data_IF_606430084900
#
_entry.id   IF_606430084900
#
_cell.length_a   1.000
_cell.length_b   1.000
_cell.length_c   1.000
_cell.angle_alpha   90.00
_cell.angle_beta   90.00
_cell.angle_gamma   90.00
#
_symmetry.space_group_name_H-M   'P 1'
#
loop_
_entity.id
_entity.type
_entity.pdbx_description
1 polymer ?
#
# COMPACT_ATOMS: atom_id res chain seq x y z
N UNK A 1 -4.72 30.52 8.54
CA UNK A 1 -5.39 30.23 7.10
C UNK A 1 -6.19 28.96 7.30
N UNK A 2 -7.06 28.85 6.13
CA UNK A 2 -7.59 27.47 6.21
C UNK A 2 -6.56 26.13 6.03
N UNK A 3 -6.85 25.10 6.76
CA UNK A 3 -5.53 23.86 6.11
C UNK A 3 -6.17 23.20 4.53
N UNK A 4 -5.34 23.69 3.94
CA UNK A 4 -4.90 23.17 2.40
C UNK A 4 -4.37 22.17 1.79
N UNK A 5 -5.03 21.75 1.30
CA UNK A 5 -4.28 19.99 0.46
C UNK A 5 -3.66 20.68 -0.92
N UNK A 6 -2.95 20.49 -0.98
CA UNK A 6 -2.25 21.00 -2.36
C UNK A 6 -1.61 20.14 -3.11
N UNK A 7 -1.44 19.86 -4.09
CA UNK A 7 -1.20 18.57 -5.27
C UNK A 7 -0.25 19.40 -5.82
N UNK A 8 0.94 18.96 -6.16
CA UNK A 8 2.06 19.41 -7.47
C UNK A 8 1.75 18.49 -8.17
N UNK A 9 2.26 18.85 -9.41
CA UNK A 9 2.35 17.99 -10.79
C UNK A 9 3.52 17.76 -11.20
N UNK A 10 4.27 16.72 -10.58
CA UNK A 10 5.66 16.09 -10.88
C UNK A 10 5.97 15.59 -12.27
N UNK A 11 5.29 14.93 -12.84
CA UNK A 11 5.47 14.77 -14.17
C UNK A 11 4.18 14.63 -14.84
N UNK A 12 4.27 14.80 -16.58
CA UNK A 12 3.12 14.39 -17.62
C UNK A 12 4.15 13.81 -18.63
N UNK A 13 2.61 12.80 -19.02
CA UNK A 13 2.79 11.98 -20.01
C UNK A 13 4.26 11.43 -19.90
N UNK A 14 4.72 10.76 -18.73
CA UNK A 14 5.97 10.02 -18.84
C UNK A 14 5.40 8.37 -19.74
N UNK A 15 6.15 8.17 -20.76
CA UNK A 15 5.91 7.36 -21.70
C UNK A 15 6.42 5.53 -20.92
N UNK A 16 7.47 5.94 -19.81
CA UNK A 16 8.06 4.51 -19.17
C UNK A 16 6.76 4.07 -17.66
N UNK A 17 5.94 4.76 -17.48
CA UNK A 17 5.05 5.15 -16.34
C UNK A 17 4.06 4.73 -16.92
N UNK A 18 3.61 5.26 -18.03
CA UNK A 18 2.45 5.04 -18.62
C UNK A 18 2.33 3.57 -19.53
N UNK A 19 3.98 2.97 -19.60
CA UNK A 19 3.92 1.74 -20.70
C UNK A 19 3.27 0.46 -19.31
N UNK A 20 3.03 0.66 -18.24
CA UNK A 20 2.61 0.04 -17.07
C UNK A 20 0.81 -0.74 -16.81
N UNK A 21 1.15 -1.96 -17.47
CA UNK A 21 -0.96 -2.14 -17.60
C UNK A 21 -1.32 -1.92 -16.30
N UNK A 22 -0.73 -2.26 -15.09
CA UNK A 22 -0.54 -2.51 -13.23
C UNK A 22 0.41 -1.88 -13.14
N UNK A 23 0.65 -1.53 -11.89
CA UNK A 23 1.64 -0.67 -10.80
C UNK A 23 1.39 -0.48 -9.45
N UNK A 24 2.14 -0.91 -8.70
CA UNK A 24 2.42 -0.60 -7.30
C UNK A 24 3.71 0.76 -6.95
N UNK A 25 3.45 1.61 -6.03
CA UNK A 25 4.59 2.46 -5.82
C UNK A 25 4.58 2.47 -3.98
N UNK A 26 6.01 2.00 -3.81
CA UNK A 26 6.67 1.95 -2.68
C UNK A 26 7.64 3.30 -2.20
N UNK A 27 7.60 3.70 -0.99
CA UNK A 27 8.33 4.88 -0.89
C UNK A 27 9.31 3.50 -0.20
N UNK A 28 10.68 4.05 -0.40
CA UNK A 28 11.86 3.22 0.34
C UNK A 28 13.01 4.49 0.95
N UNK A 29 13.68 4.74 2.09
CA UNK A 29 14.35 5.63 1.95
C UNK A 29 14.03 7.11 1.58
N UNK A 30 14.80 7.49 0.76
CA UNK A 30 14.98 8.77 -0.19
C UNK A 30 14.23 8.34 -1.45
N UNK A 31 13.59 7.18 -1.74
CA UNK A 31 13.00 7.43 -3.26
C UNK A 31 11.76 6.93 -3.23
N UNK A 32 11.10 6.77 -4.23
CA UNK A 32 10.22 6.20 -4.86
C UNK A 32 9.88 5.51 -5.94
N UNK A 33 9.79 4.01 -5.47
CA UNK A 33 10.06 3.33 -5.93
C UNK A 33 8.75 2.52 -7.20
N UNK A 34 8.51 2.31 -8.26
CA UNK A 34 7.29 2.06 -8.72
C UNK A 34 7.18 0.66 -9.85
N UNK A 35 6.72 -0.54 -9.01
CA UNK A 35 6.82 -1.63 -9.95
C UNK A 35 5.59 -1.83 -10.81
N UNK A 36 6.05 -1.81 -12.16
CA UNK A 36 4.91 -2.29 -12.69
C UNK A 36 4.44 -3.88 -13.64
N UNK A 37 3.93 -3.72 -13.98
CA UNK A 37 3.19 -5.26 -14.51
C UNK A 37 3.68 -4.34 -16.23
N UNK A 38 4.18 -5.71 -16.83
CA UNK A 38 4.48 -5.73 -18.34
C UNK A 38 4.39 -7.34 -19.08
N UNK A 39 4.28 -7.16 -20.25
CA UNK A 39 3.95 -8.67 -20.75
C UNK A 39 5.73 -9.37 -20.52
N UNK A 40 6.85 -9.13 -20.14
CA UNK A 40 8.15 -9.36 -19.91
C UNK A 40 8.06 -9.51 -18.65
N UNK A 41 7.58 -9.55 -17.87
CA UNK A 41 7.30 -9.23 -16.27
C UNK A 41 7.45 -8.11 -15.36
N UNK A 42 7.73 -8.19 -14.44
CA UNK A 42 7.67 -7.65 -13.36
C UNK A 42 9.11 -6.01 -14.13
N UNK A 43 8.71 -4.72 -14.09
CA UNK A 43 9.81 -3.86 -14.01
C UNK A 43 9.50 -2.48 -13.19
N UNK A 44 10.69 -2.09 -12.85
CA UNK A 44 11.02 -1.28 -11.47
C UNK A 44 11.08 -0.18 -12.68
N UNK A 45 11.15 0.90 -12.29
CA UNK A 45 11.30 3.11 -12.06
C UNK A 45 11.39 3.19 -11.29
N UNK A 46 12.97 4.13 -10.91
CA UNK A 46 12.51 4.99 -9.67
C UNK A 46 12.73 6.25 -9.70
N UNK A 47 12.32 6.94 -8.86
CA UNK A 47 12.67 8.39 -8.55
C UNK A 47 12.94 8.87 -7.49
N UNK A 48 13.89 10.26 -6.95
CA UNK A 48 14.24 10.49 -5.56
C UNK A 48 12.38 11.35 -4.99
N UNK A 49 12.36 11.10 -3.91
CA UNK A 49 11.30 11.64 -3.38
C UNK A 49 11.37 13.14 -3.44
N UNK A 50 12.06 13.87 -3.66
CA UNK A 50 12.45 15.25 -3.80
C UNK A 50 12.09 15.61 -5.22
N UNK A 51 11.91 14.89 -6.08
CA UNK A 51 11.90 15.56 -7.78
C UNK A 51 10.98 14.66 -7.99
N UNK A 52 10.71 14.07 -8.52
CA UNK A 52 9.51 13.01 -8.99
C UNK A 52 9.00 13.37 -10.55
N UNK A 53 10.22 13.88 -11.45
CA UNK A 53 9.94 14.22 -12.10
C UNK A 53 10.52 13.36 -13.30
N UNK A 54 11.22 13.05 -12.96
CA UNK A 54 12.75 12.25 -13.71
C UNK A 54 12.72 10.81 -12.73
N UNK A 55 12.10 9.62 -13.78
CA UNK A 55 11.88 8.29 -13.27
C UNK A 55 13.13 7.44 -14.35
N UNK A 56 14.04 6.63 -13.86
CA UNK A 56 15.34 6.11 -14.13
C UNK A 56 15.02 4.27 -13.79
N UNK A 57 14.72 3.76 -15.21
CA UNK A 57 14.61 2.27 -14.98
C UNK A 57 16.05 1.97 -14.32
N UNK A 58 15.37 0.58 -13.57
CA UNK A 58 16.48 -0.09 -13.03
C UNK A 58 15.98 -1.57 -13.68
N UNK A 59 17.70 -1.69 -13.61
CA UNK A 59 17.33 -3.33 -14.54
C UNK A 59 18.40 -4.35 -13.04
N UNK A 60 17.35 -5.24 -12.79
CA UNK A 60 17.12 -6.38 -11.94
C UNK A 60 18.10 -7.83 -12.22
N UNK A 61 18.57 -7.86 -11.22
CA UNK A 61 19.65 -8.84 -11.25
C UNK A 61 18.93 -10.10 -11.40
N UNK A 62 17.46 -10.20 -11.20
CA UNK A 62 16.44 -11.52 -11.30
C UNK A 62 15.34 -11.36 -11.92
N UNK A 63 14.95 -12.51 -12.61
CA UNK A 63 13.79 -12.24 -13.53
C UNK A 63 12.27 -12.62 -12.75
N UNK A 64 11.30 -11.79 -12.94
CA UNK A 64 10.29 -11.58 -11.86
C UNK A 64 9.11 -11.58 -12.97
N UNK A 65 8.03 -12.49 -12.29
CA UNK A 65 6.66 -12.63 -13.31
C UNK A 65 6.14 -11.55 -13.13
N UNK A 66 5.37 -11.28 -14.17
CA UNK A 66 4.45 -10.48 -14.34
C UNK A 66 3.86 -9.85 -13.55
N UNK A 67 3.58 -10.92 -12.33
CA UNK A 67 2.61 -9.85 -10.89
C UNK A 67 3.04 -9.47 -9.75
N UNK A 68 4.42 -10.28 -9.70
CA UNK A 68 5.28 -9.94 -8.87
C UNK A 68 5.39 -8.88 -8.22
N UNK A 69 5.04 -7.68 -9.24
CA UNK A 69 4.97 -6.06 -8.68
C UNK A 69 3.32 -5.72 -7.51
N UNK A 70 2.78 -6.72 -7.73
CA UNK A 70 1.82 -6.32 -6.04
C UNK A 70 2.39 -6.78 -5.02
N UNK A 71 3.52 -7.69 -4.83
CA UNK A 71 4.32 -7.98 -3.38
C UNK A 71 5.21 -7.19 -3.28
N UNK A 72 5.83 -5.92 -3.87
CA UNK A 72 6.46 -5.34 -3.27
C UNK A 72 6.21 -4.46 -2.19
N UNK A 73 6.70 -4.54 -1.17
CA UNK A 73 7.09 -3.98 -0.23
C UNK A 73 8.27 -2.85 0.61
N UNK A 74 8.71 -2.26 1.36
CA UNK A 74 9.71 -1.88 2.46
C UNK A 74 9.58 -1.86 3.66
N UNK A 75 10.52 -2.73 4.38
CA UNK A 75 10.93 -2.80 5.58
C UNK A 75 12.39 -1.86 6.09
N UNK A 76 12.61 -1.42 6.70
CA UNK A 76 13.56 -0.88 7.59
C UNK A 76 14.32 0.03 6.59
N UNK A 77 14.33 0.49 5.53
CA UNK A 77 14.80 1.08 4.40
C UNK A 77 15.51 0.15 3.55
N UNK A 78 14.95 -1.33 3.28
CA UNK A 78 14.82 -2.94 2.57
C UNK A 78 13.43 -2.64 1.62
N UNK A 79 13.83 -3.36 0.15
CA UNK A 79 12.74 -3.43 -0.40
C UNK A 79 12.70 -4.77 -0.23
N UNK A 80 11.45 -5.42 -0.06
CA UNK A 80 10.52 -6.66 -0.13
C UNK A 80 10.22 -7.52 -1.57
N UNK A 81 10.23 -8.29 -2.37
CA UNK A 81 9.54 -8.97 -3.34
C UNK A 81 9.24 -10.23 -3.22
N UNK A 82 7.96 -10.75 -3.06
CA UNK A 82 7.79 -12.64 -3.55
C UNK A 82 7.53 -12.82 -4.83
N UNK A 83 8.19 -13.82 -5.89
CA UNK A 83 7.20 -14.71 -6.38
C UNK A 83 7.68 -16.19 -6.91
N UNK A 84 6.52 -16.82 -6.89
CA UNK A 84 7.11 -18.15 -7.01
C UNK A 84 7.38 -19.00 -6.17
N UNK A 85 6.79 -18.28 -4.61
CA UNK A 85 7.17 -19.07 -3.22
C UNK A 85 9.05 -18.94 -2.72
N UNK A 86 9.53 -18.01 -3.86
CA UNK A 86 10.56 -16.87 -2.75
C UNK A 86 10.38 -15.56 -2.86
N UNK A 87 11.30 -15.58 -1.61
CA UNK A 87 11.46 -14.10 -1.18
C UNK A 87 12.37 -13.56 -1.42
N UNK A 88 12.74 -11.98 -1.83
CA UNK A 88 14.01 -11.72 -2.31
C UNK A 88 13.99 -9.81 -1.83
N UNK A 89 14.99 -9.59 -1.08
CA UNK A 89 15.19 -8.40 -0.14
C UNK A 89 16.48 -7.50 -1.66
N UNK A 90 16.18 -6.53 -1.46
CA UNK A 90 17.28 -5.49 -2.05
C UNK A 90 17.53 -4.18 -1.44
N UNK A 91 18.51 -3.55 -0.89
CA UNK A 91 18.52 -2.55 -0.88
C UNK A 91 18.46 -1.12 -1.93
N UNK A 92 18.78 -1.35 -3.48
CA UNK A 92 18.73 -0.73 -4.59
C UNK A 92 17.80 -0.74 -5.50
N UNK A 93 16.67 -1.93 -5.52
CA UNK A 93 16.00 -2.58 -6.26
C UNK A 93 16.89 -3.09 -7.80
N UNK A 94 18.26 -2.95 -7.79
CA UNK A 94 19.14 -3.49 -8.91
C UNK A 94 19.28 -5.06 -8.33
N UNK A 95 20.03 -5.24 -7.09
CA UNK A 95 20.95 -6.34 -6.72
C UNK A 95 19.56 -7.38 -5.38
N UNK A 96 19.01 -8.04 -6.32
CA UNK A 96 18.32 -9.11 -5.50
C UNK A 96 18.81 -10.31 -4.94
N UNK A 97 18.91 -10.28 -3.29
CA UNK A 97 19.29 -11.40 -2.58
C UNK A 97 18.17 -12.36 -2.38
N UNK A 98 17.90 -13.39 -2.54
CA UNK A 98 16.91 -14.49 -2.30
C UNK A 98 17.22 -15.08 -0.73
N UNK A 99 15.58 -14.62 -0.40
CA UNK A 99 15.60 -14.12 1.74
C UNK A 99 15.68 -15.66 1.80
N UNK A 100 14.65 -16.51 1.46
CA UNK A 100 13.84 -17.41 1.89
C UNK A 100 13.63 -18.17 0.40
N UNK A 101 14.08 -19.40 0.48
CA UNK A 101 13.60 -20.42 -0.83
C UNK A 101 12.14 -21.15 -1.11
N UNK A 102 12.36 -21.14 0.32
CA UNK A 102 11.03 -22.87 0.68
C UNK A 102 9.87 -22.19 1.63
N UNK A 103 9.82 -20.61 1.65
CA UNK A 103 8.57 -20.34 1.78
C UNK A 103 7.49 -20.47 1.56
N UNK A 104 6.21 -20.78 1.92
CA UNK A 104 5.10 -20.97 1.61
C UNK A 104 4.09 -19.91 1.25
N UNK A 105 4.88 -18.49 0.55
CA UNK A 105 4.94 -17.76 0.67
C UNK A 105 4.46 -17.59 -0.61
N UNK A 106 3.28 -16.99 -0.76
CA UNK A 106 2.24 -16.96 -2.44
C UNK A 106 2.37 -15.49 -2.52
N UNK A 107 2.41 -14.08 -1.89
CA UNK A 107 2.40 -13.04 -1.91
C UNK A 107 3.01 -12.09 -0.68
N UNK A 108 3.77 -11.28 -0.61
CA UNK A 108 3.81 -10.74 0.15
C UNK A 108 2.77 -9.38 0.26
N UNK A 109 2.24 -9.04 1.43
CA UNK A 109 0.65 -8.19 1.60
C UNK A 109 1.32 -6.87 1.91
N UNK A 110 1.99 -7.01 3.17
CA UNK A 110 2.93 -5.29 3.69
C UNK A 110 3.58 -5.68 4.93
N UNK A 111 4.56 -4.23 4.81
CA UNK A 111 5.11 -4.79 6.14
C UNK A 111 4.62 -3.47 6.95
N UNK A 112 5.03 -3.62 8.29
CA UNK A 112 4.41 -3.08 9.66
C UNK A 112 5.82 -2.30 9.71
N UNK A 113 5.81 -1.12 11.12
CA UNK A 113 7.48 -1.32 11.24
C UNK A 113 8.66 -2.41 12.17
N UNK A 114 8.12 -3.24 11.75
CA UNK A 114 9.50 -4.64 12.18
C UNK A 114 8.95 -5.59 11.57
N UNK A 115 7.88 -5.97 11.33
CA UNK A 115 7.22 -7.60 10.09
C UNK A 115 6.78 -7.34 9.16
N UNK A 116 7.96 -8.23 7.99
CA UNK A 116 6.66 -8.91 6.95
C UNK A 116 5.46 -9.53 7.11
N UNK A 117 4.46 -9.19 6.34
CA UNK A 117 3.17 -10.15 6.01
C UNK A 117 3.17 -10.52 4.60
N UNK A 118 2.52 -11.76 4.72
CA UNK A 118 1.94 -12.72 3.58
C UNK A 118 1.14 -13.62 3.42
N UNK A 119 0.62 -13.84 2.06
CA UNK A 119 -0.88 -14.51 2.03
C UNK A 119 0.49 -15.97 1.90
N UNK A 120 -0.29 -17.29 2.68
CA UNK A 120 0.47 -18.02 2.50
C UNK A 120 -0.45 -19.39 2.17
N UNK A 121 -0.59 -20.74 2.46
CA UNK A 121 -1.77 -21.77 2.17
C UNK A 121 -2.49 -21.71 2.88
N UNK A 122 -2.31 -21.40 4.43
CA UNK A 122 -3.72 -21.77 5.55
C UNK A 122 -3.67 -19.60 5.95
N UNK A 123 -3.77 -18.99 5.18
CA UNK A 123 -4.11 -17.40 5.07
C UNK A 123 -2.82 -16.54 5.65
N UNK A 124 -3.02 -15.69 6.12
CA UNK A 124 -1.47 -14.61 6.84
C UNK A 124 -1.00 -15.62 7.49
N UNK A 125 0.31 -15.19 7.01
CA UNK A 125 1.21 -15.36 7.69
C UNK A 125 2.26 -14.25 8.26
N UNK A 126 2.97 -13.96 9.18
CA UNK A 126 4.22 -12.83 9.57
C UNK A 126 5.67 -13.57 9.33
N UNK A 127 6.48 -12.75 9.63
CA UNK A 127 8.23 -12.81 9.70
C UNK A 127 8.71 -11.78 10.37
N UNK A 128 8.78 -12.46 11.37
CA UNK A 128 9.83 -11.27 12.53
C UNK A 128 11.19 -11.18 12.20
N UNK A 129 11.78 -12.21 11.56
CA UNK A 129 13.01 -12.14 10.91
C UNK A 129 13.58 -11.53 9.57
N UNK A 130 12.25 -10.74 8.86
CA UNK A 130 12.88 -10.29 7.45
C UNK A 130 12.60 -11.24 6.29
N UNK A 131 11.28 -11.84 6.63
CA UNK A 131 11.33 -12.98 5.75
C UNK A 131 12.00 -14.13 5.50
N UNK A 132 12.81 -14.96 6.47
CA UNK A 132 13.59 -15.61 6.41
C UNK A 132 13.02 -17.15 6.96
N UNK A 133 12.05 -16.57 7.85
CA UNK A 133 10.59 -17.92 8.44
C UNK A 133 9.64 -17.24 9.20
N UNK A 134 9.06 -18.30 8.48
CA UNK A 134 7.36 -17.30 8.48
C UNK A 134 6.09 -18.10 9.70
N UNK A 135 5.04 -17.77 10.34
CA UNK A 135 4.23 -18.11 11.43
C UNK A 135 3.14 -17.61 11.15
N UNK A 136 2.39 -19.04 10.41
CA UNK A 136 0.48 -18.80 10.48
C UNK A 136 0.12 -17.98 11.74
N UNK A 137 -0.52 -16.67 11.26
CA UNK A 137 -1.43 -16.37 12.17
C UNK A 137 -3.16 -16.55 11.98
N UNK A 138 -3.87 -16.40 13.41
CA UNK A 138 -5.14 -17.25 13.18
C UNK A 138 -6.09 -15.91 12.43
N UNK A 139 -7.03 -16.40 11.60
CA UNK A 139 -8.81 -15.89 11.22
C UNK A 139 -9.17 -15.88 11.83
N UNK A 140 -10.20 -14.73 12.21
CA UNK A 140 -11.29 -14.83 12.89
C UNK A 140 -12.62 -15.71 12.10
N UNK A 141 -12.23 -15.64 10.72
CA UNK A 141 -13.39 -16.05 9.95
C UNK A 141 -12.56 -16.69 8.59
N UNK A 142 -12.97 -17.18 7.73
CA UNK A 142 -12.69 -18.13 6.64
C UNK A 142 -12.12 -17.21 5.43
N UNK A 143 -10.55 -18.08 5.21
CA UNK A 143 -9.65 -17.46 4.40
C UNK A 143 -10.08 -16.88 2.89
N UNK A 144 -11.65 -17.39 2.44
CA UNK A 144 -11.94 -16.77 1.57
C UNK A 144 -12.62 -15.59 1.47
N UNK A 145 -12.98 -14.86 2.69
CA UNK A 145 -13.12 -13.20 2.74
C UNK A 145 -11.89 -12.58 2.63
N UNK A 146 -10.36 -12.67 2.48
CA UNK A 146 -9.25 -12.60 2.31
C UNK A 146 -9.38 -11.46 0.75
N UNK A 147 -8.57 -10.03 0.72
CA UNK A 147 -8.57 -9.82 -0.36
C UNK A 147 -7.80 -10.21 -1.36
N UNK A 148 -8.28 -10.39 -2.93
CA UNK A 148 -7.68 -11.03 -3.61
C UNK A 148 -6.89 -9.62 -4.79
N UNK A 149 -7.57 -8.56 -4.48
CA UNK A 149 -6.81 -7.35 -5.52
C UNK A 149 -6.36 -6.29 -4.79
N UNK A 150 -6.01 -5.14 -5.12
CA UNK A 150 -5.28 -3.72 -4.72
C UNK A 150 -5.08 -3.84 -3.17
N UNK A 151 -4.31 -5.06 -3.10
CA UNK A 151 -4.20 -5.18 -1.20
C UNK A 151 -3.30 -3.74 -1.14
N UNK A 152 -3.32 -3.13 0.07
CA UNK A 152 -3.03 -2.46 0.68
C UNK A 152 -2.56 -2.65 2.61
N UNK A 153 -1.42 -2.89 2.88
CA UNK A 153 -1.58 -3.09 4.58
C UNK A 153 -1.18 -1.82 4.83
N UNK A 154 -1.48 -1.18 6.22
CA UNK A 154 -0.84 0.18 7.02
C UNK A 154 -1.30 -0.23 8.66
N UNK A 155 -0.11 0.01 9.05
CA UNK A 155 0.26 0.15 10.41
C UNK A 155 -0.80 1.65 11.32
N UNK A 156 -1.84 1.07 12.35
CA UNK A 156 -2.89 1.67 12.70
C UNK A 156 -2.55 2.82 13.87
N UNK A 157 -1.20 2.81 13.83
CA UNK A 157 -0.86 3.38 14.94
C UNK A 157 -0.14 2.44 16.05
N UNK A 158 0.56 2.78 17.04
CA UNK A 158 0.53 2.18 18.40
C UNK A 158 -0.07 2.33 19.93
N UNK A 159 -1.27 1.39 19.97
CA UNK A 159 -2.57 1.43 20.73
C UNK A 159 -2.19 1.25 21.91
N UNK A 160 -0.65 0.50 22.57
CA UNK A 160 -0.41 0.40 23.97
C UNK A 160 0.92 0.53 24.65
N UNK A 161 0.90 0.66 25.64
CA UNK A 161 2.43 0.89 26.49
C UNK A 161 3.31 -0.12 26.07
N UNK A 162 3.05 -1.40 25.46
CA UNK A 162 4.04 -2.31 24.78
C UNK A 162 4.51 -2.81 23.51
N UNK A 163 4.36 -1.14 22.86
CA UNK A 163 4.48 -1.63 21.34
C UNK A 163 3.92 -2.26 20.26
N UNK A 164 2.37 -2.89 21.32
CA UNK A 164 1.51 -3.37 20.15
C UNK A 164 1.32 -2.87 18.75
N UNK A 165 1.52 -3.16 17.77
CA UNK A 165 1.21 -2.59 16.28
C UNK A 165 -0.15 -3.28 16.14
N UNK A 166 -0.92 -2.51 15.97
CA UNK A 166 -2.19 -2.69 15.22
C UNK A 166 -1.79 -2.38 13.43
N UNK A 167 -2.51 -3.20 12.83
CA UNK A 167 -2.04 -3.48 11.59
C UNK A 167 -3.68 -3.68 10.85
N UNK A 168 -3.63 -2.58 9.81
CA UNK A 168 -4.93 -2.84 8.66
C UNK A 168 -4.72 -3.16 7.18
N UNK A 169 -5.25 -4.54 7.14
CA UNK A 169 -5.56 -4.90 5.38
C UNK A 169 -6.78 -4.58 5.04
N UNK A 170 -6.92 -3.65 3.91
CA UNK A 170 -7.70 -3.43 2.96
C UNK A 170 -7.26 -3.90 1.45
N UNK A 171 -8.24 -4.54 0.84
CA UNK A 171 -8.09 -4.88 -0.18
C UNK A 171 -9.59 -5.17 -1.07
N UNK A 172 -9.77 -5.45 -2.42
CA UNK A 172 -10.99 -6.21 -3.12
C UNK A 172 -11.09 -7.74 -3.31
N UNK A 173 -12.08 -8.36 -3.40
CA UNK A 173 -12.56 -9.26 -4.06
C UNK A 173 -13.33 -9.93 -4.38
N UNK A 174 -13.90 -10.46 -5.21
CA UNK A 174 -14.93 -10.67 -6.08
C UNK A 174 -16.05 -11.53 -5.25
N UNK A 175 -17.09 -10.95 -5.33
CA UNK A 175 -18.10 -11.82 -4.82
C UNK A 175 -18.89 -12.74 -6.20
N UNK A 176 -19.25 -13.95 -5.33
CA UNK A 176 -20.09 -15.17 -5.95
C UNK A 176 -21.16 -14.61 -6.84
N UNK A 177 -21.47 -13.32 -6.39
CA UNK A 177 -22.55 -12.67 -7.70
C UNK A 177 -21.76 -11.61 -8.79
N UNK A 178 -20.76 -11.25 -9.01
CA UNK A 178 -19.93 -10.24 -10.14
C UNK A 178 -19.56 -9.16 -9.24
N UNK A 179 -20.04 -8.72 -7.94
CA UNK A 179 -19.42 -7.44 -7.52
C UNK A 179 -18.17 -7.73 -7.14
N UNK A 180 -17.49 -6.72 -6.88
CA UNK A 180 -16.12 -6.76 -6.47
C UNK A 180 -16.37 -5.51 -5.36
N UNK A 181 -15.92 -6.33 -4.10
CA UNK A 181 -16.20 -5.83 -2.71
C UNK A 181 -14.90 -5.62 -1.78
N UNK A 182 -15.24 -4.59 -0.84
CA UNK A 182 -13.66 -3.85 -0.44
C UNK A 182 -13.67 -4.59 0.94
N UNK A 183 -12.64 -5.32 1.14
CA UNK A 183 -12.55 -5.83 2.11
C UNK A 183 -11.58 -5.50 3.42
N UNK A 184 -11.82 -5.39 4.83
CA UNK A 184 -10.99 -4.75 5.63
C UNK A 184 -10.98 -6.08 7.12
N UNK A 185 -9.54 -6.21 7.34
CA UNK A 185 -9.02 -7.13 8.24
C UNK A 185 -8.32 -5.89 9.29
N UNK A 186 -8.52 -6.23 10.60
CA UNK A 186 -7.57 -5.79 11.52
C UNK A 186 -7.08 -7.01 12.27
N UNK A 187 -5.64 -6.84 12.59
CA UNK A 187 -4.67 -8.16 13.09
C UNK A 187 -4.60 -6.79 14.50
N UNK A 188 -5.49 -7.71 15.56
CA UNK A 188 -4.77 -7.41 16.86
C UNK A 188 -4.23 -8.35 17.54
N UNK A 189 -3.06 -8.10 18.65
CA UNK A 189 -2.07 -8.69 19.23
C UNK A 189 -2.68 -9.67 20.75
N UNK A 190 -2.40 -10.44 20.93
CA UNK A 190 -2.45 -11.31 22.78
C UNK A 190 -1.33 -10.70 23.19
N UNK A 191 -1.61 -10.06 23.96
CA UNK A 191 -0.58 -9.14 25.00
C UNK A 191 0.41 -10.57 25.68
N UNK A 192 -0.21 -11.63 25.81
CA UNK A 192 0.43 -12.68 26.61
C UNK A 192 1.42 -13.76 25.97
N UNK A 193 0.80 -13.89 24.43
CA UNK A 193 1.52 -14.71 23.38
C UNK A 193 2.44 -14.16 22.12
N UNK A 194 2.07 -12.60 21.81
CA UNK A 194 2.43 -11.75 20.86
C UNK A 194 2.06 -12.75 19.33
N UNK A 195 1.19 -13.47 19.85
CA UNK A 195 0.65 -14.11 18.16
C UNK A 195 -0.68 -13.40 18.09
N UNK A 196 -0.53 -12.87 16.52
CA UNK A 196 -1.45 -12.05 16.15
C UNK A 196 -2.93 -12.99 15.49
N UNK A 197 -3.88 -12.23 15.48
CA UNK A 197 -5.29 -12.73 15.11
C UNK A 197 -5.75 -11.52 14.00
N UNK A 198 -6.24 -12.13 13.24
CA UNK A 198 -7.09 -11.28 11.83
C UNK A 198 -8.44 -11.39 12.20
N UNK A 199 -9.00 -10.03 12.49
CA UNK A 199 -10.18 -9.66 12.31
C UNK A 199 -11.22 -9.24 11.34
N UNK A 200 -12.05 -9.68 10.73
CA UNK A 200 -12.49 -9.52 9.28
C UNK A 200 -13.56 -8.02 10.14
N UNK A 201 -13.69 -7.35 9.36
CA UNK A 201 -14.61 -5.75 9.64
C UNK A 201 -15.34 -5.70 8.16
N UNK A 202 -16.47 -5.90 8.20
CA UNK A 202 -17.27 -5.86 7.67
C UNK A 202 -17.38 -3.81 7.43
N UNK A 203 -17.44 -3.37 6.60
CA UNK A 203 -17.29 -2.44 6.35
C UNK A 203 -18.79 -1.55 6.76
N UNK A 204 -19.11 -1.23 7.39
CA UNK A 204 -20.23 -0.84 8.17
C UNK A 204 -21.41 0.43 6.94
N UNK A 205 -22.16 -0.43 6.41
CA UNK A 205 -23.31 0.20 5.52
C UNK A 205 -23.80 1.13 5.66
N UNK A 206 -23.51 2.24 6.84
CA UNK A 206 -23.98 3.52 6.85
C UNK A 206 -24.20 4.11 5.58
N UNK A 207 -25.51 4.54 5.33
CA UNK A 207 -26.13 5.23 4.74
C UNK A 207 -25.01 6.67 3.96
N UNK A 208 -24.36 7.40 4.92
CA UNK A 208 -23.56 8.71 4.77
C UNK A 208 -22.23 8.13 4.28
N UNK A 209 -21.35 6.86 4.87
CA UNK A 209 -20.43 6.71 4.39
C UNK A 209 -19.48 5.52 3.77
N UNK A 210 -20.73 4.95 3.20
CA UNK A 210 -19.94 3.66 2.22
C UNK A 210 -18.77 3.88 1.73
N UNK A 211 -17.43 3.10 1.69
CA UNK A 211 -16.99 3.05 0.68
C UNK A 211 -17.40 2.37 -0.65
N UNK A 212 -17.53 3.47 -2.03
CA UNK A 212 -18.40 2.53 -2.85
C UNK A 212 -17.67 1.37 -2.99
N UNK A 213 -18.20 0.65 -3.53
CA UNK A 213 -17.07 -0.89 -4.40
C UNK A 213 -16.46 -0.09 -5.69
N UNK A 214 -15.43 -0.30 -5.92
CA UNK A 214 -14.92 0.06 -6.52
C UNK A 214 -13.79 -0.77 -7.45
N UNK A 215 -13.25 -0.71 -8.33
CA UNK A 215 -12.19 -1.88 -9.03
C UNK A 215 -10.92 -1.40 -9.18
N UNK A 216 -10.70 -0.49 -7.90
CA UNK A 216 -9.70 0.05 -7.68
C UNK A 216 -9.48 0.95 -6.01
N UNK A 217 -8.90 0.78 -5.00
CA UNK A 217 -9.62 1.31 -3.80
C UNK A 217 -8.01 0.87 -3.01
N UNK A 218 -6.79 1.98 -2.60
CA UNK A 218 -5.45 2.07 -1.98
C UNK A 218 -5.51 2.76 -0.85
N UNK A 219 -4.94 2.18 0.39
CA UNK A 219 -5.24 2.97 1.49
C UNK A 219 -3.56 3.04 2.03
N UNK A 220 -3.20 4.36 2.59
CA UNK A 220 -2.13 4.78 2.90
C UNK A 220 -2.21 4.97 4.99
N UNK A 221 -1.39 5.26 5.66
CA UNK A 221 -1.52 5.55 7.03
C UNK A 221 -1.74 7.32 7.02
N UNK A 222 -2.42 7.64 7.73
CA UNK A 222 -2.44 9.30 7.78
C UNK A 222 -1.28 9.72 9.14
N UNK A 223 -1.67 11.23 9.75
CA UNK A 223 -0.88 11.29 10.55
C UNK A 223 -1.93 10.85 11.94
N UNK A 224 -3.11 10.93 11.44
CA UNK A 224 -4.24 10.36 12.15
C UNK A 224 -5.54 8.99 11.70
N UNK A 225 -5.27 8.10 11.78
CA UNK A 225 -6.05 7.03 10.99
C UNK A 225 -5.32 6.71 9.92
N UNK A 226 -6.03 6.29 8.59
CA UNK A 226 -6.44 6.10 7.52
C UNK A 226 -6.62 6.79 6.57
N UNK A 227 -6.21 7.01 5.29
CA UNK A 227 -6.68 7.62 3.89
C UNK A 227 -6.87 6.33 3.13
N UNK A 228 -8.33 6.70 2.14
CA UNK A 228 -8.06 5.50 0.94
C UNK A 228 -8.51 6.79 -0.40
N UNK A 229 -7.48 6.19 -1.47
CA UNK A 229 -7.82 6.55 -2.30
C UNK A 229 -8.99 6.01 -3.44
N UNK A 230 -9.82 6.05 -3.79
CA UNK A 230 -10.51 5.19 -4.86
C UNK A 230 -10.70 5.55 -6.35
N UNK A 231 -10.59 4.57 -7.37
CA UNK A 231 -10.83 4.92 -8.80
C UNK A 231 -11.37 5.94 -9.11
N UNK A 232 -12.60 6.33 -8.46
CA UNK A 232 -13.38 7.43 -8.99
C UNK A 232 -13.58 8.83 -8.65
N UNK A 233 -11.64 8.55 -8.05
CA UNK A 233 -11.19 9.84 -7.52
C UNK A 233 -11.47 10.42 -6.44
N UNK A 234 -12.60 9.77 -5.13
CA UNK A 234 -12.46 10.09 -4.42
C UNK A 234 -11.84 9.73 -2.96
N UNK A 235 -11.51 10.93 -2.67
CA UNK A 235 -10.33 10.69 -0.90
C UNK A 235 -11.19 10.67 0.31
N UNK A 236 -10.61 9.08 0.92
CA UNK A 236 -11.75 9.18 1.97
C UNK A 236 -10.96 8.66 3.17
N UNK A 237 -11.49 9.03 4.35
CA UNK A 237 -10.14 8.84 5.79
C UNK A 237 -11.13 8.21 6.93
N UNK A 238 -10.85 7.41 7.53
CA UNK A 238 -11.21 6.31 8.83
C UNK A 238 -10.28 6.79 9.84
N UNK A 239 -11.02 6.71 10.54
CA UNK A 239 -10.48 7.09 12.34
C UNK A 239 -10.53 6.20 13.28
N UNK A 240 -11.10 5.35 12.46
CA UNK A 240 -11.42 3.73 13.56
C UNK A 240 -10.92 2.58 12.74
N UNK A 241 -9.67 2.39 12.15
CA UNK A 241 -8.95 1.33 11.81
C UNK A 241 -9.99 0.73 10.78
N UNK A 242 -10.79 1.71 10.04
CA UNK A 242 -10.91 1.27 8.42
C UNK A 242 -12.31 0.83 8.70
N UNK A 243 -13.29 0.76 9.87
CA UNK A 243 -14.54 0.48 10.51
C UNK A 243 -15.43 0.99 9.40
N UNK A 244 -15.17 2.59 9.80
CA UNK A 244 -16.19 3.20 8.84
C UNK A 244 -14.96 4.62 8.03
N UNK A 245 -15.49 4.89 6.94
CA UNK A 245 -14.78 5.53 5.77
C UNK A 245 -15.87 6.70 5.52
N UNK A 246 -15.02 8.36 5.34
CA UNK A 246 -15.64 9.28 5.28
C UNK A 246 -15.03 9.84 3.95
N UNK A 247 -15.81 10.05 3.12
CA UNK A 247 -15.23 11.37 2.01
C UNK A 247 -14.88 12.59 2.65
N UNK A 248 -13.24 12.44 2.33
CA UNK A 248 -12.93 14.20 2.95
C UNK A 248 -13.18 15.08 1.35
N UNK A 249 -14.25 15.86 1.42
CA UNK A 249 -14.35 17.00 -0.05
C UNK A 249 -13.35 18.34 0.68
N UNK A 250 -12.37 18.15 1.50
CA UNK A 250 -11.03 19.29 1.38
C UNK A 250 -10.03 18.74 0.41
N UNK A 251 -10.35 17.24 0.29
CA UNK A 251 -8.94 16.80 -0.79
C UNK A 251 -8.91 17.02 -2.00
N UNK A 252 -8.88 17.76 -2.72
CA UNK A 252 -9.59 17.84 -4.27
C UNK A 252 -8.49 17.00 -5.17
N UNK A 253 -8.74 16.20 -5.51
CA UNK A 253 -7.84 15.08 -6.82
C UNK A 253 -7.36 16.32 -8.29
N UNK A 254 -6.69 16.05 -8.59
CA UNK A 254 -5.97 16.66 -9.78
C UNK A 254 -6.93 16.35 -10.88
N UNK A 255 -7.70 17.29 -11.84
CA UNK A 255 -8.64 16.96 -13.00
C UNK A 255 -8.48 15.77 -13.88
N UNK A 256 -7.05 15.80 -14.09
CA UNK A 256 -6.44 14.54 -15.02
C UNK A 256 -6.36 13.30 -14.16
N UNK A 257 -6.69 13.29 -12.77
CA UNK A 257 -6.95 12.04 -12.29
C UNK A 257 -8.06 10.65 -12.79
N UNK A 258 -9.19 11.27 -13.33
CA UNK A 258 -10.27 11.19 -13.73
C UNK A 258 -10.36 10.18 -14.83
N UNK A 259 -8.75 10.11 -15.39
CA UNK A 259 -9.02 9.64 -17.01
C UNK A 259 -8.62 7.68 -16.41
N UNK A 260 -9.16 7.04 -17.58
CA UNK A 260 -8.87 5.33 -17.29
C UNK A 260 -7.59 5.10 -16.86
N UNK A 261 -7.80 4.22 -16.35
CA UNK A 261 -6.07 3.14 -16.26
C UNK A 261 -6.12 2.82 -14.50
N UNK A 262 -5.13 1.95 -14.37
CA UNK A 262 -4.60 1.99 -12.75
C UNK A 262 -4.09 2.87 -12.56
N UNK A 263 -3.94 2.78 -10.98
CA UNK A 263 -3.29 4.17 -10.13
C UNK A 263 -2.55 3.39 -9.01
N UNK A 264 -1.09 4.13 -8.70
CA UNK A 264 -0.60 3.41 -7.85
C UNK A 264 -0.29 5.02 -6.63
N UNK A 265 -0.53 4.38 -5.38
CA UNK A 265 -0.77 5.49 -3.94
C UNK A 265 0.24 5.00 -3.17
N UNK A 266 0.80 6.05 -2.83
CA UNK A 266 1.65 5.75 -1.50
C UNK A 266 2.20 7.08 -1.16
N UNK A 267 2.30 6.45 -0.03
CA UNK A 267 3.38 7.87 1.22
C UNK A 267 4.53 7.73 1.67
N UNK A 268 5.10 8.97 1.64
CA UNK A 268 6.44 8.95 2.38
C UNK A 268 6.78 8.85 3.44
N UNK A 269 7.99 9.11 3.59
CA UNK A 269 8.85 9.49 4.60
C UNK A 269 8.98 11.04 5.38
N UNK A 270 8.34 11.68 4.21
CA UNK A 270 8.21 13.48 4.50
C UNK A 270 6.71 13.73 4.41
N UNK A 271 5.83 12.71 5.01
CA UNK A 271 4.66 12.83 4.72
C UNK A 271 3.79 12.97 3.52
N UNK A 272 4.28 13.09 2.51
CA UNK A 272 3.58 13.46 1.19
C UNK A 272 2.80 12.39 0.75
N UNK A 273 2.06 12.29 -0.23
CA UNK A 273 1.26 11.22 -0.63
C UNK A 273 1.58 11.26 -1.92
N UNK A 274 1.83 10.28 -2.69
CA UNK A 274 1.64 10.49 -4.20
C UNK A 274 0.90 9.83 -4.93
N UNK A 275 0.61 9.66 -5.88
CA UNK A 275 -0.44 9.42 -7.20
C UNK A 275 0.19 9.19 -8.44
N UNK A 276 0.34 7.83 -8.69
CA UNK A 276 0.66 7.63 -10.22
C UNK A 276 0.16 6.84 -11.09
N UNK A 277 -0.87 7.97 -12.18
CA UNK A 277 -1.29 7.25 -13.37
C UNK A 277 -1.07 7.78 -14.53
N UNK A 278 -1.15 7.00 -15.71
CA UNK A 278 -1.23 6.96 -16.85
C UNK A 278 -0.02 8.22 -17.32
N UNK A 279 1.08 7.97 -16.14
CA UNK A 279 2.49 8.92 -17.02
C UNK A 279 2.47 10.22 -16.65
N UNK A 280 1.00 10.47 -15.25
CA UNK A 280 1.18 11.60 -15.05
C UNK A 280 1.71 11.10 -13.18
N UNK A 281 2.51 12.18 -12.60
CA UNK A 281 2.77 12.02 -11.45
C UNK A 281 2.31 12.98 -10.45
N UNK A 282 1.86 12.90 -9.71
CA UNK A 282 1.54 14.10 -8.28
C UNK A 282 1.97 13.72 -7.18
N UNK A 283 2.53 14.94 -6.40
CA UNK A 283 2.99 14.78 -4.90
C UNK A 283 1.80 15.89 -3.97
N UNK A 284 1.48 15.77 -3.13
CA UNK A 284 0.27 16.20 -2.12
C UNK A 284 0.34 15.96 -0.69
N UNK A 285 0.40 17.49 -0.04
CA UNK A 285 0.03 17.11 1.73
C UNK A 285 -0.52 18.26 1.81
N UNK A 286 -1.03 18.53 3.27
CA UNK A 286 -1.37 19.46 3.99
C UNK A 286 -0.51 20.25 4.30
N UNK A 287 -0.87 21.67 4.06
CA UNK A 287 0.31 22.79 4.27
C UNK A 287 -0.09 22.79 6.17
N UNK A 288 1.07 22.37 6.72
CA UNK A 288 1.14 22.09 8.10
C UNK A 288 2.21 23.86 8.07
N UNK A 289 2.67 24.09 7.40
CA UNK A 289 3.82 25.52 7.70
C UNK A 289 2.66 26.92 7.99
N UNK A 290 1.58 26.76 7.36
CA UNK A 290 0.63 27.92 7.74
C UNK A 290 0.58 28.20 9.62
N UNK A 291 0.85 27.13 10.46
CA UNK A 291 0.41 27.43 11.85
C UNK A 291 1.99 27.87 12.55
N UNK A 292 2.67 27.37 11.71
CA UNK A 292 4.45 27.67 12.66
C UNK A 292 4.60 29.23 12.50
N UNK A 293 4.31 30.43 11.37
CA UNK A 293 4.31 31.48 11.05
C UNK A 293 3.75 32.43 11.68
N UNK A 294 2.58 32.16 13.15
CA UNK A 294 2.02 33.14 13.76
C UNK A 294 2.31 32.81 15.53
N UNK A 295 3.88 32.16 16.04
CA UNK A 295 4.17 32.70 16.89
C UNK A 295 5.86 33.04 16.90
N UNK A 296 5.61 33.92 15.80
CA UNK A 296 7.23 34.77 15.98
C UNK A 296 6.88 36.03 15.80
#
# INVERSE_FOLDING_TARGET
MPYEFKWHELAQNNSQLAAFSDLKAVACGDDIYVFGKTAEGTKVLKSAINNGSAWSPITMNVGLSSDAYQSAVALDGELYISDGGKVYASADAETWTLVSGNADVKQLIGASSKNLYAYTATGISVSKDKGVSWKAEKLDTDKAYLPTQNISMNVAGVLSAKDVENVMLLGTRDKVLKDTVATTWLRTVDDANEDGQWNYLEIENNKSGKMPWLDQVITCAADTGFVALGSNGKWYKSQNAGLTWKQDKMVVLPAKFATEGRFAFCRDNQHYYWIIRNGYVWRGRFNIDGWRSKED
#
